data_IF_491101365532
#
_entry.id   IF_491101365532
#
_cell.length_a   1.000
_cell.length_b   1.000
_cell.length_c   1.000
_cell.angle_alpha   90.00
_cell.angle_beta   90.00
_cell.angle_gamma   90.00
#
_symmetry.space_group_name_H-M   'P 1'
#
loop_
_entity.id
_entity.type
_entity.pdbx_description
1 polymer ?
#
# COMPACT_ATOMS: atom_id res chain seq x y z
N UNK A 1 -7.38 -7.09 -8.02
CA UNK A 1 -7.79 -5.16 -9.24
C UNK A 1 -6.55 -5.00 -10.15
N UNK A 2 -6.60 -4.34 -11.21
CA UNK A 2 -5.77 -3.59 -11.64
C UNK A 2 -5.44 -2.39 -11.44
N UNK A 3 -4.28 -1.85 -10.72
CA UNK A 3 -4.18 -0.84 -10.54
C UNK A 3 -3.02 0.34 -10.51
N UNK A 4 -3.12 1.68 -10.81
CA UNK A 4 -1.66 2.18 -11.24
C UNK A 4 -2.24 3.70 -10.09
N UNK A 5 -1.35 3.57 -9.57
CA UNK A 5 -1.45 5.57 -8.21
C UNK A 5 -0.50 5.82 -7.91
N UNK A 6 -0.37 7.15 -8.01
CA UNK A 6 0.70 8.53 -7.36
C UNK A 6 0.24 9.36 -6.61
N UNK A 7 0.94 9.17 -5.14
CA UNK A 7 0.84 10.21 -4.42
C UNK A 7 2.04 11.30 -3.88
N UNK A 8 1.75 12.27 -3.86
CA UNK A 8 2.51 13.84 -3.77
C UNK A 8 2.83 13.37 -1.84
N UNK A 9 4.03 13.24 -1.92
CA UNK A 9 4.67 12.97 -0.38
C UNK A 9 5.34 14.31 -0.07
N UNK A 10 6.38 14.72 -0.43
CA UNK A 10 6.92 16.12 -0.82
C UNK A 10 7.03 16.72 -1.72
N UNK A 11 7.40 18.34 -1.59
CA UNK A 11 7.98 19.00 -2.82
C UNK A 11 8.89 20.37 -1.61
N UNK A 12 9.63 20.13 -2.89
CA UNK A 12 10.72 21.62 -2.32
C UNK A 12 11.41 22.50 -4.14
N UNK A 13 11.18 23.30 -4.36
CA UNK A 13 11.40 24.22 -4.93
C UNK A 13 11.86 23.31 -6.29
N UNK A 14 10.55 23.04 -7.13
CA UNK A 14 10.32 22.12 -8.14
C UNK A 14 10.54 20.93 -8.03
N UNK A 15 11.21 20.35 -7.06
CA UNK A 15 11.16 19.17 -6.53
C UNK A 15 10.38 18.29 -5.93
N UNK A 16 9.56 17.10 -6.74
CA UNK A 16 8.69 16.64 -6.02
C UNK A 16 9.27 15.10 -5.68
N UNK A 17 8.41 14.61 -4.70
CA UNK A 17 8.51 13.02 -4.03
C UNK A 17 7.24 12.61 -4.51
N UNK A 18 7.37 11.39 -5.46
CA UNK A 18 5.90 10.42 -5.63
C UNK A 18 6.34 9.53 -4.68
N UNK A 19 5.41 8.85 -4.04
CA UNK A 19 4.84 7.42 -4.31
C UNK A 19 3.78 6.89 -5.40
N UNK A 20 4.82 6.07 -5.77
CA UNK A 20 3.77 5.22 -6.82
C UNK A 20 3.50 3.78 -6.37
N UNK A 21 2.68 3.22 -6.87
CA UNK A 21 2.07 1.96 -6.51
C UNK A 21 1.50 1.46 -7.86
N UNK A 22 1.63 0.10 -8.26
CA UNK A 22 1.28 -0.44 -9.51
C UNK A 22 0.85 -2.01 -8.66
N UNK A 23 -0.59 -2.53 -9.19
CA UNK A 23 -0.73 -4.04 -9.30
C UNK A 23 -1.52 -4.49 -10.39
N UNK A 24 -1.58 -6.10 -10.56
CA UNK A 24 -2.31 -6.46 -11.50
C UNK A 24 -2.95 -7.21 -10.41
N UNK A 25 -3.81 -8.18 -11.22
CA UNK A 25 -4.73 -9.39 -10.57
C UNK A 25 -3.68 -10.27 -9.54
N UNK A 26 -1.94 -10.71 -10.25
CA UNK A 26 -1.07 -11.34 -9.98
C UNK A 26 0.06 -10.87 -9.31
N UNK A 27 0.77 -9.85 -8.99
CA UNK A 27 1.75 -9.19 -8.46
C UNK A 27 1.40 -7.59 -7.89
N UNK A 28 2.09 -7.25 -7.56
CA UNK A 28 2.31 -5.70 -7.35
C UNK A 28 3.35 -5.11 -6.74
N UNK A 29 3.65 -4.18 -7.12
CA UNK A 29 5.27 -3.32 -6.88
C UNK A 29 4.87 -1.22 -6.46
N UNK A 30 5.53 -1.17 -5.29
CA UNK A 30 5.37 -0.38 -4.53
C UNK A 30 6.83 0.73 -4.80
N UNK A 31 6.88 2.23 -5.45
CA UNK A 31 8.08 2.67 -4.72
C UNK A 31 8.08 4.67 -4.41
N UNK A 32 8.75 4.82 -3.68
CA UNK A 32 8.93 6.32 -3.71
C UNK A 32 10.37 6.53 -4.79
N UNK A 33 9.50 7.81 -5.29
CA UNK A 33 11.06 8.32 -6.16
C UNK A 33 10.65 9.63 -5.99
N UNK A 34 12.01 10.47 -6.73
CA UNK A 34 12.18 12.06 -6.93
C UNK A 34 11.87 12.53 -8.27
N UNK A 35 11.31 13.26 -8.88
CA UNK A 35 11.19 13.91 -10.22
C UNK A 35 11.09 15.43 -9.94
N UNK A 36 11.35 16.03 -11.38
CA UNK A 36 11.41 17.43 -11.18
C UNK A 36 9.76 17.95 -11.66
N UNK A 37 8.99 18.34 -11.16
CA UNK A 37 7.50 18.92 -11.29
C UNK A 37 7.59 19.08 -13.00
N UNK A 38 8.77 19.93 -13.48
CA UNK A 38 8.04 19.79 -14.97
C UNK A 38 8.21 18.27 -15.72
N UNK A 39 9.25 17.19 -15.42
CA UNK A 39 8.84 15.77 -15.79
C UNK A 39 7.23 15.31 -15.33
N UNK A 40 6.93 15.64 -14.26
CA UNK A 40 5.60 15.17 -14.13
C UNK A 40 4.68 15.68 -15.06
N UNK A 41 4.52 16.96 -14.74
CA UNK A 41 3.84 17.60 -15.96
C UNK A 41 4.33 16.89 -17.66
N UNK A 42 5.21 16.82 -18.02
CA UNK A 42 5.11 16.06 -19.09
C UNK A 42 4.57 14.74 -19.29
N UNK A 43 4.98 14.30 -18.19
CA UNK A 43 4.13 12.92 -18.07
C UNK A 43 3.09 12.99 -18.22
N UNK A 44 2.27 13.36 -17.33
CA UNK A 44 0.81 13.78 -18.03
C UNK A 44 0.29 14.45 -19.01
N UNK A 45 0.94 15.21 -19.93
CA UNK A 45 1.35 15.54 -20.82
C UNK A 45 0.92 14.46 -22.20
N UNK A 46 1.93 13.59 -21.91
CA UNK A 46 1.61 12.26 -22.68
C UNK A 46 0.78 11.15 -22.65
N UNK A 47 0.50 11.06 -21.11
CA UNK A 47 -0.97 10.05 -21.08
C UNK A 47 -1.82 10.94 -21.58
N UNK A 48 -2.16 12.69 -21.75
CA UNK A 48 -3.60 13.02 -21.95
C UNK A 48 -2.84 12.97 -24.47
N UNK A 49 -1.67 13.02 -24.41
CA UNK A 49 -2.33 12.43 -26.04
C UNK A 49 -2.34 11.49 -26.08
N UNK A 50 -2.20 10.49 -24.94
CA UNK A 50 -2.22 9.25 -25.95
C UNK A 50 -4.02 9.21 -25.99
N UNK A 51 -4.63 9.99 -24.83
CA UNK A 51 -6.67 10.01 -24.68
C UNK A 51 -6.78 10.66 -26.46
N UNK A 52 -6.06 11.53 -26.94
CA UNK A 52 -6.30 12.18 -28.33
C UNK A 52 -6.15 11.07 -29.51
N UNK A 53 -5.11 10.56 -29.43
CA UNK A 53 -4.34 9.20 -30.59
C UNK A 53 -3.75 7.89 -29.96
N UNK A 54 -5.07 7.20 -29.30
CA UNK A 54 -4.95 5.97 -28.60
C UNK A 54 -4.51 4.90 -29.95
N UNK A 55 -4.30 4.92 -31.34
CA UNK A 55 -3.75 4.17 -31.80
C UNK A 55 -2.36 3.76 -31.94
N UNK A 56 -1.55 4.88 -31.11
CA UNK A 56 0.09 5.26 -30.93
C UNK A 56 0.01 4.84 -29.40
N UNK A 57 0.82 3.80 -29.13
CA UNK A 57 1.29 3.47 -27.78
C UNK A 57 2.15 4.66 -27.60
N UNK A 58 2.25 5.23 -26.27
CA UNK A 58 3.05 6.06 -25.35
C UNK A 58 3.79 5.87 -24.79
N UNK A 59 4.93 6.53 -23.95
CA UNK A 59 5.88 5.97 -22.93
C UNK A 59 6.02 7.09 -21.89
N UNK A 60 6.08 6.50 -21.16
CA UNK A 60 6.12 8.03 -19.73
C UNK A 60 7.33 6.94 -19.03
N UNK A 61 9.06 7.98 -18.57
CA UNK A 61 9.71 7.17 -17.83
C UNK A 61 9.89 8.39 -16.42
N UNK A 62 9.80 8.33 -15.31
CA UNK A 62 9.88 8.83 -14.24
C UNK A 62 11.25 8.51 -13.02
N UNK A 63 12.02 9.24 -12.30
CA UNK A 63 12.95 8.95 -11.49
C UNK A 63 13.90 8.40 -12.03
N UNK A 64 15.12 8.51 -11.71
CA UNK A 64 16.72 7.89 -11.61
C UNK A 64 16.82 6.82 -10.65
N UNK A 65 17.27 5.86 -11.33
CA UNK A 65 17.65 4.76 -10.82
C UNK A 65 19.09 5.10 -10.49
N UNK A 66 19.44 4.55 -9.08
CA UNK A 66 20.91 5.02 -8.45
C UNK A 66 21.53 4.27 -9.25
N UNK A 67 20.81 2.90 -9.52
CA UNK A 67 22.44 1.93 -9.88
C UNK A 67 22.19 1.62 -11.77
N UNK A 68 21.43 2.59 -12.42
CA UNK A 68 22.00 2.64 -14.08
C UNK A 68 21.06 3.94 -14.72
N UNK A 69 21.17 3.23 -15.89
CA UNK A 69 20.45 4.37 -16.78
C UNK A 69 18.75 4.21 -17.03
N UNK A 70 18.52 3.14 -16.74
CA UNK A 70 17.19 3.09 -16.62
C UNK A 70 16.05 3.76 -15.68
N UNK A 71 15.26 4.36 -16.05
CA UNK A 71 14.12 5.20 -15.00
C UNK A 71 13.80 4.08 -14.11
N UNK A 72 13.45 4.94 -12.74
CA UNK A 72 13.10 4.58 -11.93
C UNK A 72 11.80 3.58 -11.81
N UNK A 73 10.61 3.99 -12.71
CA UNK A 73 9.92 3.45 -13.54
C UNK A 73 9.73 4.11 -14.77
N UNK A 74 9.42 2.91 -15.54
CA UNK A 74 8.69 3.16 -16.90
C UNK A 74 7.43 2.85 -17.35
N UNK A 75 6.17 3.35 -17.74
CA UNK A 75 4.80 2.99 -18.38
C UNK A 75 4.95 3.35 -19.39
N UNK A 76 4.92 2.03 -19.95
CA UNK A 76 4.22 1.88 -21.92
C UNK A 76 2.74 1.58 -22.01
N UNK A 77 1.90 2.50 -22.07
CA UNK A 77 0.87 2.36 -22.29
C UNK A 77 0.26 1.98 -24.29
N UNK A 78 0.21 0.89 -24.56
CA UNK A 78 0.27 0.03 -25.61
C UNK A 78 -1.39 1.04 -26.08
N UNK A 79 -1.33 0.23 -27.96
CA UNK A 79 -2.31 0.90 -28.63
C UNK A 79 -3.57 0.34 -27.83
N UNK A 80 -5.05 0.94 -28.13
CA UNK A 80 -6.25 0.25 -27.47
C UNK A 80 -6.59 -0.19 -28.21
N UNK A 81 -7.30 -1.60 -27.99
CA UNK A 81 -8.12 -2.33 -29.04
C UNK A 81 -9.40 -1.82 -29.85
N UNK A 82 -10.18 -2.39 -30.05
CA UNK A 82 -11.42 -1.98 -31.09
C UNK A 82 -12.85 -1.55 -30.14
N UNK A 83 -12.22 -2.01 -28.51
CA UNK A 83 -13.80 -1.86 -27.37
C UNK A 83 -12.54 -0.97 -26.62
N UNK A 84 -11.70 -0.63 -26.90
CA UNK A 84 -11.60 0.61 -26.02
C UNK A 84 -10.49 0.14 -24.74
N UNK A 85 -10.01 -1.08 -24.81
CA UNK A 85 -9.41 -2.01 -23.86
C UNK A 85 -7.71 -1.27 -23.93
N UNK A 86 -7.53 -1.32 -22.84
CA UNK A 86 -5.89 -0.35 -23.19
C UNK A 86 -5.08 -1.60 -22.12
N UNK A 87 -3.84 -1.38 -22.38
CA UNK A 87 -2.88 -2.01 -21.44
C UNK A 87 -1.85 -0.94 -21.16
N UNK A 88 -1.43 -1.31 -19.81
CA UNK A 88 -0.28 -0.49 -19.62
C UNK A 88 1.09 -1.39 -19.08
N UNK A 89 2.14 -1.50 -19.49
CA UNK A 89 3.27 -2.21 -19.39
C UNK A 89 3.82 -1.14 -18.30
N UNK A 90 4.22 -1.55 -17.06
CA UNK A 90 4.33 -1.24 -15.48
C UNK A 90 6.02 -2.04 -15.64
N UNK A 91 6.82 -1.11 -15.75
CA UNK A 91 8.39 -1.42 -15.14
C UNK A 91 8.99 -0.62 -13.87
N UNK A 92 9.02 -1.27 -13.18
CA UNK A 92 9.50 -0.51 -11.87
C UNK A 92 10.31 -0.61 -11.02
N UNK A 93 11.37 -0.18 -10.67
CA UNK A 93 12.56 -0.81 -9.80
C UNK A 93 11.60 -1.13 -8.60
N UNK A 94 12.08 -1.63 -7.63
CA UNK A 94 11.53 -2.47 -6.19
C UNK A 94 12.88 -1.72 -5.39
N UNK A 95 12.16 -1.08 -3.96
CA UNK A 95 13.05 -0.73 -3.02
C UNK A 95 13.55 -1.35 -2.07
N UNK A 96 14.67 -1.42 -2.26
CA UNK A 96 15.46 -3.04 -1.62
C UNK A 96 16.30 -1.61 -0.67
N UNK A 97 15.93 -1.94 0.81
CA UNK A 97 16.26 -1.27 1.45
C UNK A 97 17.98 -1.26 2.60
N UNK A 98 18.80 -2.28 2.06
CA UNK A 98 20.08 -2.27 1.98
C UNK A 98 20.75 -3.65 0.69
N UNK A 99 20.28 -3.66 0.14
CA UNK A 99 21.16 -5.00 -0.82
C UNK A 99 21.22 -3.94 -2.33
N UNK A 100 23.02 -4.14 -2.96
CA UNK A 100 23.35 -3.41 -3.77
C UNK A 100 22.78 -4.36 -5.24
N UNK A 101 21.53 -5.39 -4.74
CA UNK A 101 21.06 -5.45 -6.14
C UNK A 101 19.82 -5.20 -6.61
N UNK A 102 19.45 -4.09 -7.62
CA UNK A 102 18.20 -3.81 -7.82
C UNK A 102 17.46 -4.88 -8.20
N UNK A 103 16.17 -4.59 -7.43
CA UNK A 103 15.40 -5.86 -8.11
C UNK A 103 14.06 -4.53 -8.93
N UNK A 104 13.68 -5.27 -9.78
CA UNK A 104 12.36 -5.19 -10.91
C UNK A 104 11.49 -5.61 -11.18
N UNK A 105 10.43 -5.25 -10.83
CA UNK A 105 8.78 -5.37 -11.22
C UNK A 105 8.33 -5.50 -12.97
N UNK A 106 8.29 -6.21 -13.65
CA UNK A 106 7.42 -5.70 -14.87
C UNK A 106 6.14 -6.45 -15.34
N UNK A 107 5.33 -5.81 -15.66
CA UNK A 107 3.58 -6.39 -15.74
C UNK A 107 3.15 -5.53 -15.85
N UNK A 108 1.37 -5.98 -16.05
CA UNK A 108 0.86 -5.77 -16.61
C UNK A 108 -0.24 -5.14 -16.43
N UNK A 109 -1.05 -3.61 -16.19
CA UNK A 109 -1.78 -3.15 -15.74
C UNK A 109 -3.36 -3.07 -16.79
N UNK A 110 -4.17 -3.56 -16.61
CA UNK A 110 -5.73 -3.27 -17.09
C UNK A 110 -6.57 -2.01 -17.28
N UNK A 111 -6.44 -1.61 -18.47
CA UNK A 111 -7.64 -0.30 -17.91
C UNK A 111 -8.65 -0.08 -19.50
N UNK A 112 -9.06 1.12 -19.42
CA UNK A 112 -10.18 1.31 -20.61
C UNK A 112 -9.65 2.97 -21.16
N UNK A 113 -9.53 3.41 -21.85
CA UNK A 113 -9.66 4.97 -22.17
C UNK A 113 -10.23 6.03 -21.68
N UNK A 114 -11.34 5.68 -21.11
CA UNK A 114 -11.83 6.81 -19.75
C UNK A 114 -10.48 7.25 -18.69
N UNK A 115 -10.43 5.97 -18.39
CA UNK A 115 -9.81 5.59 -17.01
C UNK A 115 -8.01 6.37 -17.41
N UNK A 116 -7.46 6.02 -18.47
CA UNK A 116 -6.38 6.90 -19.01
C UNK A 116 -6.41 8.08 -19.28
N UNK A 117 -7.33 8.53 -19.70
CA UNK A 117 -7.43 10.24 -19.80
C UNK A 117 -7.86 10.53 -18.25
N UNK A 118 -8.48 10.29 -17.43
CA UNK A 118 -8.44 11.17 -15.88
C UNK A 118 -7.04 10.97 -15.48
N UNK A 119 -6.43 9.47 -15.70
CA UNK A 119 -5.54 9.14 -14.88
C UNK A 119 -4.43 10.53 -15.30
N UNK A 120 -4.03 10.95 -16.69
CA UNK A 120 -3.15 12.24 -17.27
C UNK A 120 -3.84 13.69 -16.86
N UNK A 121 -5.16 13.47 -16.42
CA UNK A 121 -5.55 15.03 -15.94
C UNK A 121 -4.91 14.97 -14.61
N UNK A 122 -5.69 14.16 -13.44
CA UNK A 122 -5.00 13.91 -12.14
C UNK A 122 -3.20 13.88 -12.31
N UNK A 123 -2.55 13.54 -12.87
CA UNK A 123 -1.11 13.43 -12.76
C UNK A 123 -0.98 15.04 -12.77
N UNK A 124 -1.51 16.00 -13.75
CA UNK A 124 -1.49 17.09 -14.24
C UNK A 124 -1.65 17.81 -13.15
N UNK A 125 -2.88 17.89 -12.42
CA UNK A 125 -3.28 18.23 -11.27
C UNK A 125 -2.54 17.99 -10.06
N UNK A 126 -1.62 16.88 -9.67
CA UNK A 126 -0.99 16.34 -9.10
C UNK A 126 0.27 17.29 -9.20
N UNK A 127 0.97 17.39 -10.30
CA UNK A 127 2.35 18.31 -10.39
C UNK A 127 2.05 19.25 -9.51
N UNK A 128 0.89 20.25 -9.89
CA UNK A 128 1.10 21.50 -9.25
C UNK A 128 0.48 22.00 -7.99
N UNK A 129 -0.35 20.26 -7.52
CA UNK A 129 -1.43 20.38 -5.97
C UNK A 129 -0.48 20.29 -5.21
N UNK A 130 -0.90 20.41 -4.18
CA UNK A 130 0.00 20.19 -2.84
C UNK A 130 0.53 18.78 -2.38
N UNK A 131 1.16 18.90 -1.84
CA UNK A 131 1.85 17.35 -1.24
C UNK A 131 0.09 16.55 -0.25
N UNK A 132 0.05 15.44 -0.78
CA UNK A 132 -1.13 14.83 -0.27
C UNK A 132 -1.90 14.31 -1.62
N UNK A 133 -2.00 15.08 -3.01
CA UNK A 133 -2.63 15.11 -4.02
C UNK A 133 -2.01 13.99 -4.18
N UNK A 134 -3.53 13.23 -5.12
CA UNK A 134 -3.49 11.55 -5.75
C UNK A 134 -3.42 11.59 -7.25
N UNK A 135 -3.25 10.80 -7.81
CA UNK A 135 -3.37 10.62 -9.21
C UNK A 135 -3.95 8.93 -9.36
N UNK A 136 -4.58 8.27 -9.66
CA UNK A 136 -5.52 6.91 -10.09
C UNK A 136 -5.63 6.48 -11.33
N UNK A 137 -5.10 5.73 -11.77
CA UNK A 137 -5.49 4.57 -13.01
C UNK A 137 -6.62 3.34 -12.17
N UNK A 138 -7.80 3.48 -12.66
CA UNK A 138 -9.06 2.42 -12.02
C UNK A 138 -9.56 2.53 -10.54
N UNK A 139 -8.80 3.61 -10.31
CA UNK A 139 -9.71 4.00 -9.23
C UNK A 139 -10.84 4.99 -8.84
N UNK A 140 -11.40 5.04 -7.83
CA UNK A 140 -12.52 5.97 -7.74
C UNK A 140 -11.76 7.16 -7.68
N UNK A 141 -12.40 8.81 -8.55
CA UNK A 141 -11.65 10.06 -9.00
C UNK A 141 -11.42 10.34 -7.75
N UNK A 142 -12.43 10.07 -6.35
CA UNK A 142 -12.37 10.68 -5.11
C UNK A 142 -12.02 9.86 -4.03
N UNK A 143 -11.60 8.49 -4.81
CA UNK A 143 -10.96 7.58 -3.47
C UNK A 143 -9.24 7.16 -3.61
N UNK A 144 -9.19 7.47 -2.41
CA UNK A 144 -7.76 6.75 -2.52
C UNK A 144 -7.93 5.05 -2.66
N UNK A 145 -6.88 4.67 -3.37
CA UNK A 145 -6.81 2.77 -3.63
C UNK A 145 -7.08 2.59 -2.03
N UNK A 146 -7.59 1.65 -2.21
CA UNK A 146 -8.16 1.10 -0.76
C UNK A 146 -7.42 0.75 0.09
N UNK A 147 -6.17 0.92 -0.31
CA UNK A 147 -4.62 0.85 0.63
C UNK A 147 -4.18 2.41 1.51
N UNK A 148 -3.95 3.27 0.15
CA UNK A 148 -4.27 4.52 0.52
C UNK A 148 -5.45 5.49 1.18
N UNK A 149 -6.57 4.57 1.11
CA UNK A 149 -7.99 5.59 1.35
C UNK A 149 -8.13 6.00 2.76
N UNK A 150 -6.89 5.84 3.86
CA UNK A 150 -7.15 6.77 5.35
C UNK A 150 -5.41 6.61 5.80
N UNK A 151 -5.03 7.46 5.83
CA UNK A 151 -3.81 7.69 6.13
C UNK A 151 -2.70 7.86 5.66
N UNK A 152 -1.88 9.19 5.31
CA UNK A 152 -0.24 8.50 5.19
C UNK A 152 0.61 7.76 5.80
N UNK A 153 1.78 7.63 5.60
CA UNK A 153 2.35 6.60 6.12
C UNK A 153 2.31 6.63 7.52
N UNK A 154 1.83 5.55 8.45
CA UNK A 154 1.78 5.29 9.43
C UNK A 154 3.07 5.40 10.54
N UNK A 155 2.16 6.46 11.16
CA UNK A 155 3.78 6.81 11.96
C UNK A 155 4.04 5.62 13.11
N UNK A 156 4.88 5.07 13.62
CA UNK A 156 5.29 4.15 14.21
C UNK A 156 5.07 4.67 15.62
N UNK A 157 3.55 3.48 16.19
CA UNK A 157 3.39 4.03 17.11
C UNK A 157 2.19 5.13 17.64
N UNK A 158 1.18 4.80 16.00
CA UNK A 158 0.38 5.33 16.05
C UNK A 158 -1.57 4.39 16.52
N UNK A 159 -2.12 4.51 16.84
CA UNK A 159 -2.78 3.72 17.57
C UNK A 159 -3.19 3.13 16.17
N UNK A 160 -3.82 1.25 16.71
CA UNK A 160 -4.44 0.90 15.12
C UNK A 160 -5.91 1.42 15.19
N UNK A 161 -6.51 1.91 16.10
CA UNK A 161 -8.02 1.98 16.74
C UNK A 161 -7.77 3.02 16.89
N UNK A 162 -9.40 3.97 16.89
CA UNK A 162 -9.80 5.59 17.44
C UNK A 162 -10.01 6.37 16.03
N UNK A 163 -9.77 7.45 17.20
CA UNK A 163 -9.91 8.72 16.13
C UNK A 163 -8.23 8.63 15.90
N UNK A 164 -8.26 8.70 14.68
CA UNK A 164 -6.83 8.85 13.76
C UNK A 164 -5.72 8.04 13.61
N UNK A 165 -6.92 6.52 14.34
CA UNK A 165 -6.40 4.98 14.06
C UNK A 165 -6.04 4.62 12.97
N UNK A 166 -4.79 3.69 12.42
CA UNK A 166 -4.11 3.40 10.97
C UNK A 166 -5.35 2.42 10.49
N UNK A 167 -6.04 2.00 11.34
CA UNK A 167 -7.04 0.56 10.66
C UNK A 167 -8.02 1.11 10.49
N UNK A 168 -8.85 0.61 8.74
CA UNK A 168 -9.80 1.62 8.66
C UNK A 168 -11.20 0.96 9.03
N UNK A 169 -12.44 1.57 9.38
CA UNK A 169 -13.71 1.21 10.26
C UNK A 169 -14.01 -0.16 10.04
N UNK A 170 -14.18 -0.36 8.90
CA UNK A 170 -14.45 -2.10 8.36
C UNK A 170 -13.33 -3.27 9.01
N UNK A 171 -12.54 -2.54 9.53
CA UNK A 171 -11.44 -3.88 10.18
C UNK A 171 -12.11 -3.73 11.84
N UNK A 172 -12.48 -2.91 12.07
CA UNK A 172 -13.16 -2.33 13.40
C UNK A 172 -14.16 -2.67 13.85
N UNK A 173 -14.66 -3.18 12.79
CA UNK A 173 -16.19 -3.43 12.74
C UNK A 173 -16.14 -5.12 13.25
N UNK A 174 -14.82 -5.83 13.05
CA UNK A 174 -14.48 -7.41 14.14
C UNK A 174 -13.87 -7.59 14.78
N UNK A 175 -13.30 -6.14 15.50
CA UNK A 175 -12.55 -5.87 16.76
C UNK A 175 -13.57 -6.23 18.04
N UNK A 176 -12.92 -6.90 19.10
CA UNK A 176 -13.04 -6.56 20.41
C UNK A 176 -12.25 -5.91 21.30
N UNK A 177 -12.88 -5.13 22.27
CA UNK A 177 -12.47 -4.09 23.25
C UNK A 177 -12.18 -4.74 24.10
N UNK A 178 -10.24 -4.53 24.24
CA UNK A 178 -9.78 -5.54 25.55
C UNK A 178 -9.87 -4.63 26.85
N UNK A 179 -10.27 -5.73 28.45
CA UNK A 179 -10.36 -4.32 28.83
C UNK A 179 -11.67 -3.62 29.28
N UNK A 180 -11.41 -2.59 30.28
CA UNK A 180 -12.71 -1.70 30.51
C UNK A 180 -13.19 -0.62 29.44
N UNK A 181 -14.01 0.05 30.50
CA UNK A 181 -14.33 1.51 29.49
C UNK A 181 -12.71 2.08 29.73
N UNK A 182 -12.40 2.94 28.41
CA UNK A 182 -11.37 4.15 28.52
C UNK A 182 -9.68 3.37 28.26
N UNK A 183 -10.12 2.22 28.15
CA UNK A 183 -8.65 1.50 27.29
C UNK A 183 -8.77 1.35 25.67
N UNK A 184 -7.60 1.69 24.72
CA UNK A 184 -7.56 1.72 23.85
C UNK A 184 -7.23 0.22 23.15
N UNK A 185 -7.07 -0.64 23.86
CA UNK A 185 -6.93 -2.05 23.13
C UNK A 185 -7.80 -2.57 22.45
N UNK A 186 -7.21 -3.21 21.32
CA UNK A 186 -8.53 -4.10 20.61
C UNK A 186 -7.83 -5.38 20.18
N UNK A 187 -8.57 -6.63 20.03
CA UNK A 187 -8.04 -7.74 19.60
C UNK A 187 -9.19 -8.50 18.82
N UNK A 188 -8.70 -9.27 17.51
CA UNK A 188 -9.40 -9.98 16.56
C UNK A 188 -9.29 -11.66 16.42
N UNK A 189 -10.57 -12.11 16.27
CA UNK A 189 -10.38 -13.29 16.03
C UNK A 189 -9.11 -13.92 14.57
N UNK A 190 -9.03 -14.84 14.38
CA UNK A 190 -7.81 -15.48 13.61
C UNK A 190 -7.99 -14.76 12.30
N UNK A 191 -9.13 -14.86 11.54
CA UNK A 191 -8.88 -14.18 10.06
C UNK A 191 -9.00 -12.81 9.89
N UNK A 192 -9.35 -12.30 10.74
CA UNK A 192 -9.55 -10.58 11.14
C UNK A 192 -7.84 -10.27 10.95
N UNK A 193 -7.27 -10.98 12.09
CA UNK A 193 -5.98 -10.50 12.51
C UNK A 193 -5.14 -10.77 11.25
N UNK A 194 -4.96 -11.65 10.51
CA UNK A 194 -4.29 -12.21 9.64
C UNK A 194 -4.42 -11.23 8.46
N UNK A 195 -5.83 -10.79 8.08
CA UNK A 195 -6.05 -10.05 7.10
C UNK A 195 -5.91 -8.49 7.81
N UNK A 196 -5.82 -8.09 8.75
CA UNK A 196 -5.00 -6.93 9.61
C UNK A 196 -3.55 -6.86 9.44
N UNK A 197 -2.48 -8.28 9.89
CA UNK A 197 -1.35 -8.58 9.81
C UNK A 197 -0.80 -7.82 8.37
N UNK A 198 -1.62 -8.66 7.14
CA UNK A 198 -1.15 -8.13 5.59
C UNK A 198 -1.43 -6.93 5.47
N UNK A 199 -2.85 -6.04 5.92
CA UNK A 199 -3.37 -5.06 5.56
C UNK A 199 -1.81 -3.59 6.13
N UNK A 200 -1.46 -4.34 7.07
CA UNK A 200 -0.44 -3.26 8.06
C UNK A 200 0.83 -3.31 7.04
N UNK A 201 1.32 -4.86 6.49
CA UNK A 201 2.69 -4.79 6.18
C UNK A 201 2.48 -4.36 4.55
N UNK A 202 1.42 -4.31 3.90
CA UNK A 202 1.38 -3.50 2.72
C UNK A 202 1.51 -1.66 3.12
N UNK A 203 0.55 -1.60 4.25
CA UNK A 203 1.05 -0.03 4.49
C UNK A 203 2.33 0.19 5.23
N UNK A 204 3.40 -0.53 5.17
CA UNK A 204 4.92 -0.24 5.68
C UNK A 204 4.33 -0.37 7.84
N UNK A 205 3.75 -0.73 8.20
CA UNK A 205 3.30 -0.79 9.46
C UNK A 205 4.11 -2.06 9.93
N UNK A 206 5.02 -1.85 10.85
CA UNK A 206 5.78 -3.34 11.37
C UNK A 206 4.65 -3.60 12.58
N UNK A 207 4.26 -4.58 12.54
CA UNK A 207 3.89 -5.50 13.90
C UNK A 207 5.24 -5.97 14.79
N UNK A 208 5.67 -5.18 16.57
CA UNK A 208 6.38 -5.62 16.93
C UNK A 208 5.76 -6.65 17.92
N UNK A 209 4.92 -7.23 18.05
CA UNK A 209 4.47 -8.00 18.85
C UNK A 209 2.65 -8.34 18.91
N UNK A 210 2.31 -9.07 19.88
CA UNK A 210 1.06 -9.08 20.26
C UNK A 210 0.69 -10.12 21.56
N UNK A 211 -0.58 -9.96 21.68
CA UNK A 211 -0.92 -11.42 22.60
C UNK A 211 -2.23 -12.44 21.87
N UNK A 212 -2.45 -13.31 22.56
CA UNK A 212 -2.98 -14.23 22.29
C UNK A 212 -4.11 -14.09 23.67
N UNK A 213 -5.55 -13.68 23.70
CA UNK A 213 -6.39 -13.79 24.58
C UNK A 213 -7.54 -14.69 24.13
N UNK A 214 -8.08 -15.78 25.14
CA UNK A 214 -8.79 -16.45 25.14
C UNK A 214 -10.31 -16.12 25.41
N UNK A 215 -11.13 -16.52 24.58
CA UNK A 215 -12.35 -16.03 24.83
C UNK A 215 -12.78 -16.79 26.10
N UNK A 216 -13.53 -16.67 27.31
CA UNK A 216 -14.17 -17.54 28.05
C UNK A 216 -15.68 -17.71 28.34
N UNK A 217 -16.16 -18.74 28.28
CA UNK A 217 -17.67 -19.35 28.39
C UNK A 217 -18.08 -18.56 29.16
N UNK A 218 -19.41 -17.42 29.05
CA UNK A 218 -19.76 -16.34 29.29
C UNK A 218 -19.22 -15.01 29.10
N UNK A 219 -18.75 -14.67 28.64
CA UNK A 219 -17.83 -13.71 27.88
C UNK A 219 -17.12 -12.58 28.46
N UNK A 220 -16.41 -13.20 29.25
CA UNK A 220 -15.08 -12.48 28.93
C UNK A 220 -13.78 -12.98 28.13
N UNK A 221 -12.69 -12.18 28.85
CA UNK A 221 -11.29 -12.95 27.70
C UNK A 221 -10.24 -13.07 28.80
N UNK A 222 -9.55 -14.06 28.74
CA UNK A 222 -7.71 -14.28 29.51
C UNK A 222 -7.01 -14.11 28.36
N UNK A 223 -5.58 -13.75 29.09
CA UNK A 223 -4.66 -13.48 28.54
C UNK A 223 -3.90 -14.94 28.54
N UNK A 224 -3.65 -15.47 26.89
CA UNK A 224 -2.75 -16.86 27.02
C UNK A 224 -1.55 -16.79 27.09
N UNK A 225 -0.80 -17.10 28.28
CA UNK A 225 0.79 -16.73 28.07
C UNK A 225 1.18 -15.20 28.36
N UNK A 226 2.51 -15.35 27.64
CA UNK A 226 3.36 -13.55 28.04
C UNK A 226 3.00 -13.36 26.69
N UNK A 227 2.11 -13.45 25.45
CA UNK A 227 2.31 -12.58 23.92
C UNK A 227 3.78 -13.12 23.64
N UNK A 228 3.93 -12.60 22.28
CA UNK A 228 4.57 -13.10 21.36
C UNK A 228 5.72 -11.27 20.95
N UNK A 229 7.27 -11.48 20.60
CA UNK A 229 7.75 -10.10 19.94
C UNK A 229 8.50 -10.40 19.10
N UNK A 230 9.03 -9.57 18.09
CA UNK A 230 9.55 -9.38 17.38
C UNK A 230 10.89 -8.92 17.48
N UNK A 231 11.76 -9.77 18.30
CA UNK A 231 12.73 -8.83 18.35
C UNK A 231 13.47 -8.66 17.30
N UNK A 232 13.82 -9.76 16.06
CA UNK A 232 14.50 -9.70 14.99
C UNK A 232 14.34 -8.33 13.91
N UNK A 233 12.68 -8.32 13.80
CA UNK A 233 11.85 -7.59 13.01
C UNK A 233 12.46 -6.12 13.05
N UNK A 234 12.32 -5.87 14.86
CA UNK A 234 12.46 -4.71 15.26
C UNK A 234 13.85 -3.96 15.28
N UNK A 235 14.73 -4.55 14.50
CA UNK A 235 16.32 -4.06 14.63
C UNK A 235 16.72 -4.28 13.12
N UNK A 236 15.79 -4.82 12.36
CA UNK A 236 16.53 -5.20 10.68
C UNK A 236 15.59 -5.54 9.79
N UNK A 237 14.25 -5.73 10.04
CA UNK A 237 12.88 -6.36 9.19
C UNK A 237 12.03 -5.09 8.32
N UNK A 238 12.03 -6.03 7.54
CA UNK A 238 10.94 -5.05 6.84
C UNK A 238 10.12 -4.90 7.55
N UNK A 239 8.96 -3.87 7.20
CA UNK A 239 7.27 -3.82 8.08
C UNK A 239 7.08 -4.76 7.45
N UNK A 240 6.84 -5.79 6.13
CA UNK A 240 6.14 -7.06 5.33
C UNK A 240 6.66 -8.05 6.30
N UNK A 241 8.06 -8.04 6.32
CA UNK A 241 8.79 -9.06 7.32
C UNK A 241 7.91 -9.50 8.81
N UNK A 242 8.52 -8.30 9.61
CA UNK A 242 7.17 -8.66 10.85
C UNK A 242 5.96 -8.86 10.66
N UNK A 243 5.29 -8.46 10.11
CA UNK A 243 3.82 -8.93 9.29
C UNK A 243 3.43 -10.30 8.99
N UNK A 244 4.46 -10.92 8.39
CA UNK A 244 4.35 -11.87 7.76
C UNK A 244 4.43 -13.33 9.03
N UNK A 245 6.17 -12.49 10.00
CA UNK A 245 5.81 -13.37 11.20
C UNK A 245 4.70 -13.50 11.94
N UNK A 246 4.11 -12.38 12.37
CA UNK A 246 2.72 -12.44 12.81
C UNK A 246 1.75 -12.87 12.67
N UNK A 247 1.40 -13.22 11.11
CA UNK A 247 0.45 -14.02 10.52
C UNK A 247 0.80 -15.65 10.73
N UNK A 248 1.88 -16.15 10.43
CA UNK A 248 2.21 -17.24 10.46
C UNK A 248 2.18 -17.27 12.23
N UNK A 249 2.70 -16.73 13.12
CA UNK A 249 2.36 -16.55 14.79
C UNK A 249 0.97 -17.47 14.52
N UNK A 250 0.00 -16.60 14.23
CA UNK A 250 -1.22 -16.47 14.49
C UNK A 250 -1.67 -17.39 13.69
N UNK A 251 -1.42 -18.02 12.72
CA UNK A 251 -1.90 -19.31 11.99
C UNK A 251 -1.38 -20.54 13.10
N UNK A 252 0.06 -20.70 13.24
CA UNK A 252 -0.06 -21.66 14.36
C UNK A 252 -0.17 -21.34 15.45
N UNK A 253 -0.54 -20.68 16.21
CA UNK A 253 -0.95 -20.47 17.95
C UNK A 253 -2.94 -21.03 17.71
N UNK A 254 -3.65 -20.82 16.69
CA UNK A 254 -4.72 -21.31 16.26
C UNK A 254 -5.04 -22.81 16.04
N UNK A 255 -3.51 -23.18 14.87
CA UNK A 255 -3.89 -24.45 14.72
C UNK A 255 -3.50 -25.48 15.96
N UNK A 256 -2.97 -24.96 16.87
CA UNK A 256 -2.06 -25.57 18.18
C UNK A 256 -3.46 -25.64 19.53
N UNK A 257 -4.09 -24.35 19.46
CA UNK A 257 -4.74 -24.33 20.66
C UNK A 257 -6.59 -23.92 19.91
N UNK A 258 -6.39 -23.99 18.42
CA UNK A 258 -8.07 -23.90 18.49
C UNK A 258 -8.93 -22.83 18.18
N UNK A 259 -9.79 -21.99 17.58
CA UNK A 259 -10.50 -21.02 16.87
C UNK A 259 -11.15 -19.99 17.72
N UNK A 260 -11.38 -20.31 19.50
CA UNK A 260 -11.47 -19.90 20.63
C UNK A 260 -10.68 -18.70 20.76
N UNK A 261 -9.85 -17.64 20.22
CA UNK A 261 -8.67 -17.02 20.49
C UNK A 261 -9.26 -15.27 19.54
N UNK A 262 -8.80 -14.50 20.15
CA UNK A 262 -8.72 -13.17 19.83
C UNK A 262 -6.81 -13.06 19.78
N UNK A 263 -6.56 -12.04 19.00
CA UNK A 263 -5.26 -11.74 18.65
C UNK A 263 -4.97 -10.01 19.03
N UNK A 264 -4.61 -9.66 19.65
CA UNK A 264 -4.02 -8.54 20.16
C UNK A 264 -2.69 -7.60 19.07
N UNK A 265 -2.69 -7.07 18.04
CA UNK A 265 -1.24 -6.75 17.41
C UNK A 265 -0.85 -5.58 17.86
N UNK A 266 0.48 -5.46 18.22
CA UNK A 266 1.47 -4.33 18.93
C UNK A 266 2.08 -3.78 17.41
N UNK A 267 1.82 -2.38 17.48
CA UNK A 267 2.71 -1.94 15.96
C UNK A 267 3.69 -0.87 16.72
#
# INVERSE_FOLDING_TARGET
>A
MDELSFEKTYQDEGLVRLWVSASSGLCGARRGLYEDEAAVRAAAGEVLGYSRDFSRGRSVALGRWEGGPAPALSLRILPADSRGHVTLEVDMEINDDGDYHAHRARFFVKSELGPVGRLGASLLSLAGGPVGSHATLNGDPGGLPWYMAEGGPARVGAPLAGEGGILPGRMLGSAVRLGGPGTDRYAWGRDAAVAIAGYLGVRGVPILGGCAWRVLPGGGEARDGDGWRDEEGALSGSAMGCCLRAMEYIESHSRERGDDYLYELVC
#
